data_IF_086380730938
#
_entry.id   IF_086380730938
#
_cell.length_a   1.000
_cell.length_b   1.000
_cell.length_c   1.000
_cell.angle_alpha   90.00
_cell.angle_beta   90.00
_cell.angle_gamma   90.00
#
_symmetry.space_group_name_H-M   'P 1'
#
loop_
_entity.id
_entity.type
_entity.pdbx_description
1 polymer ?
#
# COMPACT_ATOMS: atom_id res chain seq x y z
N UNK A 1 -19.42 -2.86 -12.15
CA UNK A 1 -18.74 -3.67 -12.65
C UNK A 1 -17.34 -3.76 -11.15
N UNK A 2 -17.15 -4.62 -10.76
CA UNK A 2 -16.59 -5.39 -9.36
C UNK A 2 -15.03 -4.59 -9.45
N UNK A 3 -14.72 -4.51 -8.44
CA UNK A 3 -12.99 -3.63 -8.51
C UNK A 3 -12.62 -5.08 -7.73
N UNK A 4 -12.00 -6.26 -9.10
CA UNK A 4 -11.40 -7.84 -7.94
C UNK A 4 -10.22 -7.07 -7.64
N UNK A 5 -9.96 -6.60 -6.17
CA UNK A 5 -8.78 -6.51 -5.74
C UNK A 5 -8.73 -7.98 -5.63
N UNK A 6 -8.45 -9.10 -5.74
CA UNK A 6 -8.04 -10.34 -5.25
C UNK A 6 -6.69 -10.23 -4.86
N UNK A 7 -6.49 -9.39 -3.53
CA UNK A 7 -5.16 -9.38 -3.12
C UNK A 7 -4.49 -10.29 -2.24
N UNK A 8 -5.47 -11.58 -1.88
CA UNK A 8 -5.48 -12.41 -1.32
C UNK A 8 -4.46 -13.00 -1.32
N UNK A 9 -3.89 -13.50 -2.11
CA UNK A 9 -2.20 -14.31 -1.94
C UNK A 9 -1.09 -13.56 -2.47
N UNK A 10 -0.85 -12.03 -2.75
CA UNK A 10 0.18 -11.44 -3.18
C UNK A 10 1.14 -11.33 -1.97
N UNK A 11 1.84 -11.56 -1.72
CA UNK A 11 2.67 -11.32 -0.67
C UNK A 11 2.57 -11.11 0.77
N UNK A 12 1.87 -11.71 1.67
CA UNK A 12 1.17 -11.80 2.91
C UNK A 12 2.61 -11.93 3.59
N UNK A 13 2.70 -11.14 5.00
CA UNK A 13 3.65 -11.62 5.62
C UNK A 13 3.07 -12.96 6.66
N UNK A 14 4.01 -13.78 6.97
CA UNK A 14 3.69 -14.86 7.55
C UNK A 14 2.52 -13.64 8.84
N UNK A 15 1.58 -14.13 9.73
CA UNK A 15 0.90 -13.39 10.97
C UNK A 15 1.88 -13.62 12.12
N UNK A 16 2.89 -12.47 12.72
CA UNK A 16 3.30 -12.99 13.78
C UNK A 16 2.51 -13.16 15.02
N UNK A 17 1.98 -14.33 15.91
CA UNK A 17 1.21 -14.70 17.34
C UNK A 17 1.25 -12.79 18.00
N UNK A 18 2.19 -12.09 18.22
CA UNK A 18 1.61 -10.65 18.65
C UNK A 18 1.11 -9.87 17.90
N UNK A 19 1.24 -9.37 16.93
CA UNK A 19 -0.44 -9.15 15.70
C UNK A 19 -1.74 -10.03 15.95
N UNK A 20 -1.81 -11.07 16.20
CA UNK A 20 -3.04 -11.16 16.67
C UNK A 20 -3.70 -10.56 17.73
N UNK A 21 -2.71 -10.36 18.64
CA UNK A 21 -3.43 -9.54 20.00
C UNK A 21 -4.22 -8.27 19.59
N UNK A 22 -3.90 -7.50 18.61
CA UNK A 22 -4.01 -6.90 18.20
C UNK A 22 -5.73 -7.02 17.00
N UNK A 23 -5.99 -8.16 16.74
CA UNK A 23 -7.61 -8.41 16.76
C UNK A 23 -8.92 -7.80 17.57
N UNK A 24 -9.91 -7.15 16.72
CA UNK A 24 -11.04 -6.41 17.66
C UNK A 24 -11.67 -7.93 17.64
N UNK A 25 -11.73 -8.73 16.27
CA UNK A 25 -12.90 -9.75 16.57
C UNK A 25 -12.33 -11.27 16.96
N UNK A 26 -12.94 -11.24 18.06
CA UNK A 26 -12.43 -12.49 18.94
C UNK A 26 -12.62 -14.08 18.31
N UNK A 27 -13.59 -13.99 17.56
CA UNK A 27 -14.36 -15.39 16.87
C UNK A 27 -13.59 -15.67 15.18
N UNK A 28 -12.40 -15.06 15.01
CA UNK A 28 -11.72 -15.43 14.04
C UNK A 28 -10.51 -15.96 14.32
N UNK A 29 -10.74 -17.46 13.24
CA UNK A 29 -10.02 -18.18 13.88
C UNK A 29 -8.53 -18.78 12.73
N UNK A 30 -9.22 -18.56 11.53
CA UNK A 30 -8.44 -18.61 9.74
C UNK A 30 -7.97 -17.47 9.86
N UNK A 31 -6.62 -17.45 8.48
CA UNK A 31 -6.26 -16.66 8.04
C UNK A 31 -7.19 -15.79 7.40
N UNK A 32 -8.14 -17.24 6.49
CA UNK A 32 -9.06 -16.99 5.20
C UNK A 32 -10.20 -15.76 6.07
N UNK A 33 -10.84 -16.04 7.08
CA UNK A 33 -11.68 -15.01 7.72
C UNK A 33 -11.73 -14.01 8.13
N UNK A 34 -10.13 -13.94 8.66
CA UNK A 34 -9.59 -12.58 8.59
C UNK A 34 -9.16 -11.86 7.37
N UNK A 35 -8.80 -12.65 6.56
CA UNK A 35 -8.60 -12.20 4.92
C UNK A 35 -9.87 -11.16 4.93
N UNK A 36 -11.18 -11.79 4.78
CA UNK A 36 -12.93 -11.79 4.15
C UNK A 36 -12.85 -10.29 5.21
N UNK A 37 -12.61 -10.20 6.57
CA UNK A 37 -12.99 -9.11 6.94
C UNK A 37 -12.08 -7.83 6.84
N UNK A 38 -10.95 -8.33 6.34
CA UNK A 38 -10.00 -7.13 5.87
C UNK A 38 -10.63 -6.56 4.52
N UNK A 39 -10.42 -8.10 3.87
CA UNK A 39 -11.26 -7.25 2.51
C UNK A 39 -12.74 -6.36 2.77
N UNK A 40 -13.37 -6.81 3.01
CA UNK A 40 -14.98 -5.96 3.35
C UNK A 40 -14.36 -4.63 4.07
N UNK A 41 -13.28 -4.55 5.18
CA UNK A 41 -13.20 -3.11 5.57
C UNK A 41 -12.57 -2.56 4.46
N UNK A 42 -11.55 -2.69 3.62
CA UNK A 42 -11.22 -2.39 1.90
C UNK A 42 -12.06 -2.08 1.33
N UNK A 43 -13.06 -2.34 1.24
CA UNK A 43 -14.67 -2.03 0.60
C UNK A 43 -14.72 -1.12 0.98
N UNK A 44 -15.31 -0.97 1.89
CA UNK A 44 -15.58 0.54 2.56
C UNK A 44 -14.82 1.52 2.71
N UNK A 45 -13.45 1.29 2.66
CA UNK A 45 -12.59 2.58 2.39
C UNK A 45 -12.59 3.42 1.07
N UNK A 46 -12.83 2.18 0.27
CA UNK A 46 -13.13 2.66 -1.04
C UNK A 46 -14.32 2.92 -1.12
N UNK A 47 -15.42 3.02 -1.01
CA UNK A 47 -16.72 3.34 -0.94
C UNK A 47 -16.59 4.69 -0.08
N UNK A 48 -15.90 4.86 0.94
CA UNK A 48 -15.30 6.29 0.86
C UNK A 48 -14.73 7.09 0.44
N UNK A 49 -13.83 6.92 -0.25
CA UNK A 49 -12.83 7.30 -0.87
C UNK A 49 -13.72 7.69 -2.70
N UNK A 50 -14.33 7.12 -2.68
CA UNK A 50 -15.37 7.65 -4.00
C UNK A 50 -16.63 8.38 -3.50
N UNK A 51 -17.03 8.36 -2.78
CA UNK A 51 -17.87 9.86 -2.05
C UNK A 51 -16.89 11.42 -1.63
N UNK A 52 -15.86 11.27 -1.99
CA UNK A 52 -15.00 12.14 -2.11
C UNK A 52 -13.99 12.66 -3.18
N UNK A 53 -14.57 14.04 -4.09
CA UNK A 53 -14.21 14.79 -4.86
C UNK A 53 -13.00 15.45 -4.99
N UNK A 54 -12.34 15.82 -3.80
CA UNK A 54 -10.93 16.02 -3.38
C UNK A 54 -10.16 15.50 -2.69
N UNK A 55 -9.22 14.96 -2.53
CA UNK A 55 -8.32 14.50 -1.39
C UNK A 55 -7.21 15.83 -1.24
N UNK A 56 -7.54 16.38 0.07
CA UNK A 56 -6.84 17.24 0.62
C UNK A 56 -5.26 17.26 1.13
N UNK A 57 -4.99 16.94 1.52
CA UNK A 57 -3.46 16.63 2.14
C UNK A 57 -3.15 14.62 1.89
N UNK A 58 -3.08 14.70 0.68
CA UNK A 58 -2.87 13.13 -0.04
C UNK A 58 -1.32 12.33 0.82
N UNK A 59 -0.34 13.64 0.13
CA UNK A 59 1.35 13.54 0.85
C UNK A 59 1.33 13.63 2.23
N UNK A 60 0.60 13.28 2.95
CA UNK A 60 0.95 13.84 4.31
C UNK A 60 0.80 12.63 5.46
N UNK A 61 1.32 12.43 6.27
CA UNK A 61 1.36 11.67 7.50
C UNK A 61 0.62 11.29 7.90
N UNK A 62 -0.20 12.15 8.16
CA UNK A 62 -1.73 12.25 8.99
C UNK A 62 -2.70 11.24 8.01
N UNK A 63 -2.52 11.52 6.06
CA UNK A 63 -3.21 10.71 5.04
C UNK A 63 -3.10 9.72 5.06
N UNK A 64 -1.85 9.23 4.87
CA UNK A 64 -1.11 7.83 5.01
C UNK A 64 -1.60 6.87 6.13
N UNK A 65 -1.53 7.50 7.60
CA UNK A 65 -2.52 6.56 8.73
C UNK A 65 -3.48 6.32 8.64
N UNK A 66 -4.81 7.50 8.39
CA UNK A 66 -6.07 7.76 8.00
C UNK A 66 -6.61 6.97 7.02
N UNK A 67 -5.75 6.56 5.82
CA UNK A 67 -6.14 5.68 4.97
C UNK A 67 -6.09 3.91 5.30
N UNK A 68 -4.58 3.78 6.17
CA UNK A 68 -4.86 2.45 6.52
C UNK A 68 -5.62 2.24 7.67
N UNK A 69 -5.58 2.82 8.85
CA UNK A 69 -7.15 2.93 9.68
C UNK A 69 -8.39 2.70 8.93
N UNK A 70 -8.36 3.47 7.93
CA UNK A 70 -9.86 3.01 6.82
C UNK A 70 -10.17 1.80 6.16
N UNK A 71 -8.96 1.02 6.02
CA UNK A 71 -8.96 0.03 5.66
C UNK A 71 -8.55 -1.05 6.16
N UNK A 72 -8.21 -0.84 7.56
CA UNK A 72 -7.75 -2.17 8.41
C UNK A 72 -8.68 -1.40 9.62
N UNK A 73 -9.25 -0.78 10.07
CA UNK A 73 -9.65 0.06 11.29
C UNK A 73 -10.84 -0.97 12.18
N UNK A 74 -11.38 -1.68 11.34
CA UNK A 74 -12.50 -2.40 11.79
C UNK A 74 -12.47 -3.95 12.37
N UNK A 75 -11.25 -4.46 11.52
CA UNK A 75 -10.43 -5.52 11.86
C UNK A 75 -9.10 -5.85 13.08
N UNK A 76 -8.38 -4.57 13.11
CA UNK A 76 -7.27 -4.29 14.11
C UNK A 76 -7.05 -2.86 14.63
N UNK A 77 -6.88 -3.23 16.28
CA UNK A 77 -6.75 -1.95 17.01
C UNK A 77 -5.54 -1.25 16.73
N UNK A 78 -4.52 -1.51 16.12
CA UNK A 78 -3.01 -0.92 16.04
C UNK A 78 -2.96 -0.51 14.00
N UNK A 79 -4.49 -0.39 13.29
CA UNK A 79 -4.39 -0.30 12.59
C UNK A 79 -4.40 1.75 12.52
N UNK A 80 -3.24 1.96 11.13
CA UNK A 80 -3.56 3.34 11.33
C UNK A 80 -2.03 4.17 12.28
N UNK A 81 -1.71 2.74 13.20
CA UNK A 81 -0.71 3.56 13.82
C UNK A 81 1.00 2.82 13.36
N UNK A 82 1.52 3.73 13.32
CA UNK A 82 3.33 2.94 13.40
C UNK A 82 3.53 1.65 14.41
N UNK A 83 4.15 0.53 13.54
CA UNK A 83 5.10 -0.50 14.49
C UNK A 83 5.49 -0.13 15.36
N UNK A 84 6.07 -0.85 16.34
CA UNK A 84 7.11 -0.47 17.39
C UNK A 84 7.86 -1.73 17.72
N UNK A 85 7.87 -2.75 16.38
CA UNK A 85 8.32 -3.72 16.31
C UNK A 85 9.40 -3.88 15.35
N UNK A 86 10.72 -4.46 15.23
CA UNK A 86 11.43 -4.72 14.08
C UNK A 86 10.72 -5.95 13.45
N UNK A 87 10.46 -5.77 12.35
CA UNK A 87 9.98 -6.92 11.25
C UNK A 87 11.01 -7.51 10.12
N UNK A 88 10.76 -8.47 9.91
CA UNK A 88 11.72 -9.11 8.53
C UNK A 88 12.19 -8.00 7.66
N UNK A 89 10.92 -7.49 7.11
CA UNK A 89 11.27 -6.22 5.96
C UNK A 89 11.26 -5.09 6.39
N UNK A 90 11.55 -4.12 6.00
CA UNK A 90 11.60 -2.53 6.25
C UNK A 90 12.71 -1.48 7.28
N UNK A 91 12.22 -0.42 7.39
CA UNK A 91 13.47 -0.13 8.04
C UNK A 91 13.43 -0.22 9.28
N UNK A 92 14.42 0.32 10.46
CA UNK A 92 14.00 0.35 11.94
C UNK A 92 13.37 0.79 12.30
N UNK A 93 12.27 0.54 13.50
CA UNK A 93 10.84 1.44 13.70
C UNK A 93 10.84 2.38 14.02
N UNK A 94 11.84 2.93 14.82
CA UNK A 94 12.03 3.90 15.27
C UNK A 94 12.23 5.13 14.48
N UNK A 95 12.81 5.12 13.11
CA UNK A 95 13.33 5.86 12.32
C UNK A 95 11.97 6.14 11.37
N UNK A 96 10.87 5.10 10.90
CA UNK A 96 9.69 5.20 10.29
C UNK A 96 9.20 6.55 10.18
N UNK A 97 8.83 7.41 11.03
CA UNK A 97 8.73 8.85 10.77
C UNK A 97 9.56 9.79 10.09
N UNK A 98 10.92 10.07 10.62
CA UNK A 98 12.05 10.40 9.58
C UNK A 98 11.88 9.61 8.25
N UNK A 99 12.04 8.63 7.90
CA UNK A 99 12.07 8.13 6.61
C UNK A 99 10.62 8.09 5.75
N UNK A 100 9.65 8.43 6.26
CA UNK A 100 8.43 9.01 5.32
C UNK A 100 8.09 10.03 5.23
N UNK A 101 9.00 11.04 6.28
CA UNK A 101 9.05 12.34 5.89
C UNK A 101 9.79 12.92 4.69
N UNK A 102 10.92 12.13 4.53
CA UNK A 102 11.80 12.41 3.48
C UNK A 102 10.97 11.30 2.63
N UNK A 103 10.10 10.62 2.57
CA UNK A 103 9.87 9.81 0.64
C UNK A 103 8.39 11.50 0.22
N UNK A 104 7.75 11.69 1.51
CA UNK A 104 6.86 12.34 1.18
C UNK A 104 7.20 13.78 0.64
N UNK A 105 8.16 13.94 1.09
CA UNK A 105 8.86 15.22 0.50
C UNK A 105 9.80 15.09 -0.93
N UNK A 106 10.39 13.94 -1.06
CA UNK A 106 11.19 13.51 -2.43
C UNK A 106 9.70 13.11 -3.57
N UNK A 107 8.39 12.75 -2.98
CA UNK A 107 7.73 12.93 -3.94
C UNK A 107 6.93 14.53 -4.09
N UNK A 108 6.93 15.37 -3.43
CA UNK A 108 6.58 16.57 -3.61
C UNK A 108 7.70 17.42 -4.58
N UNK A 109 8.61 17.14 -4.93
CA UNK A 109 9.63 17.65 -4.83
C UNK A 109 9.54 17.50 -6.52
N UNK A 110 9.44 15.52 -7.00
CA UNK A 110 9.44 15.26 -7.82
C UNK A 110 8.49 15.44 -8.94
N UNK A 111 6.94 16.20 -8.06
CA UNK A 111 6.11 16.44 -8.99
C UNK A 111 6.18 18.33 -9.27
N UNK A 112 6.78 18.86 -8.26
CA UNK A 112 6.94 20.10 -8.47
C UNK A 112 7.80 20.17 -9.48
N UNK A 113 9.23 19.82 -9.72
CA UNK A 113 10.06 19.60 -10.75
C UNK A 113 10.17 18.49 -11.85
N UNK A 114 8.73 18.03 -11.93
CA UNK A 114 8.60 17.07 -12.95
C UNK A 114 9.31 16.11 -13.43
N UNK A 115 10.37 15.42 -12.14
CA UNK A 115 11.90 14.71 -12.31
C UNK A 115 11.54 13.31 -13.12
N UNK A 116 10.31 12.83 -12.51
CA UNK A 116 10.00 11.29 -13.70
C UNK A 116 8.51 11.60 -14.17
N UNK A 117 8.05 10.46 -14.71
CA UNK A 117 6.87 11.05 -15.36
C UNK A 117 5.76 10.60 -14.75
N UNK A 118 4.43 10.46 -14.58
CA UNK A 118 3.55 10.54 -13.36
C UNK A 118 3.59 9.49 -12.99
N UNK A 119 3.51 8.19 -13.92
CA UNK A 119 3.43 6.75 -13.43
C UNK A 119 4.71 6.26 -12.66
N UNK A 120 5.59 7.15 -13.17
CA UNK A 120 7.15 6.01 -12.53
C UNK A 120 6.90 7.24 -10.69
N UNK A 121 6.39 8.63 -10.46
CA UNK A 121 6.31 8.87 -9.40
C UNK A 121 5.70 8.29 -8.77
N UNK A 122 4.74 7.49 -9.31
CA UNK A 122 3.48 6.99 -8.34
C UNK A 122 4.21 5.59 -7.90
N UNK A 123 4.93 4.74 -9.01
CA UNK A 123 5.36 3.44 -8.84
C UNK A 123 6.14 3.49 -7.45
N UNK A 124 7.71 4.56 -8.10
CA UNK A 124 8.65 4.69 -6.75
C UNK A 124 8.06 5.06 -5.31
N UNK A 125 7.25 6.21 -5.23
CA UNK A 125 6.16 6.66 -4.11
C UNK A 125 5.72 4.60 -3.83
N UNK A 126 5.17 4.07 -4.20
CA UNK A 126 4.63 2.62 -4.08
C UNK A 126 5.69 2.03 -3.24
N UNK A 127 6.45 1.67 -3.92
CA UNK A 127 8.01 1.18 -3.90
C UNK A 127 8.29 1.23 -2.47
N UNK A 128 8.97 2.71 -2.35
CA UNK A 128 9.29 3.35 -1.44
C UNK A 128 8.48 3.11 0.23
N UNK A 129 7.31 2.99 -0.11
CA UNK A 129 6.26 3.34 0.93
C UNK A 129 6.17 1.82 1.67
N UNK A 130 6.50 0.81 0.62
CA UNK A 130 6.03 -0.63 1.37
C UNK A 130 7.53 -0.59 1.56
N UNK A 131 8.55 -0.25 1.08
CA UNK A 131 9.81 -0.42 1.52
C UNK A 131 9.99 0.19 3.03
N UNK A 132 9.86 1.22 3.49
CA UNK A 132 9.65 1.67 5.10
C UNK A 132 8.82 1.06 5.95
N UNK A 133 7.88 0.25 5.49
CA UNK A 133 7.09 -0.64 5.90
C UNK A 133 6.67 -0.27 7.46
N UNK A 134 5.51 0.95 7.35
CA UNK A 134 5.24 1.74 8.11
C UNK A 134 4.19 0.95 9.41
N UNK A 135 3.81 -0.29 8.90
CA UNK A 135 2.49 -0.85 9.69
C UNK A 135 3.22 -1.88 9.72
N UNK A 136 2.29 -2.87 11.19
CA UNK A 136 2.54 -4.36 11.39
C UNK A 136 2.09 -5.09 10.08
N UNK A 137 0.98 -4.77 9.64
CA UNK A 137 0.66 -5.64 8.17
C UNK A 137 0.23 -4.85 7.15
N UNK A 138 -0.73 -5.05 6.08
CA UNK A 138 -1.41 -4.45 5.02
C UNK A 138 -0.47 -3.55 4.65
N UNK A 139 0.76 -3.26 4.91
CA UNK A 139 1.82 -2.43 3.57
C UNK A 139 1.89 -2.38 2.54
N UNK A 140 1.75 -3.30 1.98
CA UNK A 140 1.48 -3.56 0.57
C UNK A 140 0.17 -3.18 0.14
N UNK A 141 -0.59 -3.27 0.28
CA UNK A 141 -2.30 -3.28 -0.30
C UNK A 141 -2.71 -1.75 0.10
N UNK A 142 -1.96 -0.90 1.26
CA UNK A 142 -2.13 0.19 1.54
C UNK A 142 -1.08 0.99 0.50
N UNK A 143 -0.13 0.84 -0.03
CA UNK A 143 1.01 1.40 -0.65
C UNK A 143 0.30 1.36 -2.52
N UNK A 144 -0.14 0.51 -2.42
CA UNK A 144 -1.14 -0.06 -4.03
C UNK A 144 -1.81 0.79 -4.05
N UNK A 145 -2.71 1.05 -3.22
CA UNK A 145 -3.99 2.25 -2.93
C UNK A 145 -3.06 3.38 -2.75
N UNK A 146 -2.59 3.74 -2.24
CA UNK A 146 -1.90 5.37 -2.10
C UNK A 146 -1.41 6.11 -3.69
N UNK A 147 -0.79 4.67 -4.28
CA UNK A 147 0.06 4.91 -5.58
C UNK A 147 -1.38 5.62 -6.31
N UNK A 148 -2.31 4.51 -6.69
CA UNK A 148 -3.73 5.00 -7.36
C UNK A 148 -4.48 6.20 -6.84
N UNK A 149 -4.40 6.43 -5.86
CA UNK A 149 -4.85 7.96 -5.71
C UNK A 149 -3.90 9.00 -5.86
N UNK A 150 -3.01 8.76 -5.93
CA UNK A 150 -1.89 9.74 -6.46
C UNK A 150 -1.66 10.03 -8.19
N UNK A 151 -2.23 8.59 -8.57
CA UNK A 151 -2.66 9.14 -10.36
C UNK A 151 -3.91 9.45 -10.26
N UNK A 152 -5.03 9.07 -9.30
CA UNK A 152 -6.40 9.89 -9.91
C UNK A 152 -6.62 11.58 -9.28
N UNK A 153 -6.02 11.42 -7.94
CA UNK A 153 -6.19 12.78 -7.40
C UNK A 153 -5.37 13.86 -7.82
N UNK A 154 -4.02 13.27 -7.92
CA UNK A 154 -3.08 14.81 -8.41
C UNK A 154 -2.74 14.66 -10.00
N UNK A 155 -2.60 13.21 -10.53
CA UNK A 155 -2.24 13.43 -12.34
C UNK A 155 -3.73 13.59 -13.12
N UNK A 156 -4.73 13.41 -12.51
CA UNK A 156 -6.00 13.04 -13.19
C UNK A 156 -6.14 11.84 -14.58
N UNK A 157 -5.22 10.64 -13.42
CA UNK A 157 -4.79 9.56 -14.58
C UNK A 157 -5.53 8.53 -13.99
N UNK A 158 -5.97 7.73 -15.33
CA UNK A 158 -6.08 6.46 -14.16
C UNK A 158 -5.69 5.29 -13.63
N UNK A 159 -6.17 4.72 -12.33
CA UNK A 159 -5.54 3.62 -11.34
C UNK A 159 -4.80 2.70 -12.08
N UNK A 160 -3.86 1.81 -11.29
CA UNK A 160 -2.98 0.60 -11.92
C UNK A 160 -4.28 -0.38 -12.10
N UNK A 161 -3.70 -1.42 -12.84
CA UNK A 161 -4.29 -2.60 -12.85
C UNK A 161 -3.79 -4.05 -12.28
N UNK A 162 -2.22 -3.33 -11.49
CA UNK A 162 -1.64 -4.25 -10.69
C UNK A 162 -1.34 -5.64 -10.94
N UNK A 163 -1.33 -6.14 -12.40
CA UNK A 163 -1.23 -7.00 -13.23
C UNK A 163 -2.69 -8.00 -12.99
N UNK A 164 -3.85 -6.96 -13.34
CA UNK A 164 -4.88 -7.69 -13.39
C UNK A 164 -5.08 -8.52 -14.94
N UNK A 165 -4.19 -8.06 -15.81
CA UNK A 165 -4.15 -8.53 -17.08
C UNK A 165 -2.91 -9.68 -17.71
N UNK A 166 -2.32 -9.56 -17.15
CA UNK A 166 -0.77 -10.15 -16.55
C UNK A 166 -1.34 -11.95 -16.81
N UNK A 167 -0.33 -12.48 -17.46
CA UNK A 167 -0.32 -14.42 -18.18
C UNK A 167 0.53 -14.80 -17.41
N UNK A 168 0.10 -15.81 -16.42
CA UNK A 168 1.09 -16.67 -15.75
C UNK A 168 1.39 -16.36 -14.23
N UNK A 169 2.23 -16.73 -13.64
CA UNK A 169 2.88 -17.06 -12.49
C UNK A 169 2.86 -15.17 -12.13
N UNK A 170 1.74 -14.42 -12.08
CA UNK A 170 1.57 -13.23 -11.76
C UNK A 170 2.45 -12.90 -9.81
N UNK A 171 2.42 -13.58 -9.10
CA UNK A 171 3.56 -13.38 -8.09
C UNK A 171 4.76 -13.57 -8.53
N UNK A 172 5.48 -14.71 -9.33
CA UNK A 172 6.83 -14.33 -9.69
C UNK A 172 6.91 -13.32 -10.51
N UNK A 173 6.10 -12.84 -10.73
CA UNK A 173 6.49 -11.32 -12.03
C UNK A 173 6.36 -10.68 -11.57
N UNK A 174 5.99 -10.31 -10.13
CA UNK A 174 5.57 -9.05 -9.37
C UNK A 174 7.25 -9.15 -8.43
N UNK A 175 7.49 -10.25 -7.76
CA UNK A 175 8.42 -10.23 -7.15
C UNK A 175 9.72 -9.86 -7.86
N UNK A 176 9.93 -10.19 -9.38
CA UNK A 176 11.26 -10.43 -9.52
C UNK A 176 10.84 -8.50 -10.42
N UNK A 177 9.82 -7.84 -10.71
CA UNK A 177 9.66 -6.61 -11.33
C UNK A 177 10.08 -5.77 -9.55
N UNK A 178 9.96 -5.78 -8.42
CA UNK A 178 10.24 -5.72 -6.97
C UNK A 178 11.63 -5.89 -6.61
N UNK A 179 12.36 -7.07 -6.82
CA UNK A 179 13.79 -6.89 -7.19
C UNK A 179 14.86 -6.05 -8.13
N UNK A 180 14.33 -6.21 -9.21
CA UNK A 180 14.99 -4.96 -9.96
C UNK A 180 14.64 -3.24 -9.65
N UNK A 181 13.20 -3.17 -9.32
CA UNK A 181 13.53 -2.00 -8.54
C UNK A 181 13.99 -1.71 -7.31
N UNK A 182 13.89 -2.80 -6.86
CA UNK A 182 15.32 -2.64 -5.62
C UNK A 182 16.96 -2.44 -6.24
N UNK A 183 17.25 -2.52 -7.35
CA UNK A 183 18.26 -2.18 -8.00
C UNK A 183 18.25 -0.76 -8.82
N UNK A 184 17.50 -0.59 -9.00
CA UNK A 184 17.05 0.99 -9.66
C UNK A 184 16.48 0.24 -10.59
N UNK A 185 15.86 -0.65 -11.63
CA UNK A 185 15.37 -0.54 -12.76
C UNK A 185 13.69 -0.90 -12.21
N UNK A 186 13.17 0.23 -12.51
CA UNK A 186 11.63 0.38 -12.06
C UNK A 186 10.91 0.58 -13.37
N UNK A 187 11.55 -0.13 -14.27
CA UNK A 187 10.58 -0.65 -16.11
C UNK A 187 9.92 -1.47 -15.91
N UNK A 188 10.73 -2.39 -14.93
CA UNK A 188 9.27 -3.88 -15.22
C UNK A 188 8.25 -3.92 -13.88
N UNK A 189 8.21 -3.33 -12.97
CA UNK A 189 7.80 -2.81 -12.15
C UNK A 189 6.59 -1.86 -12.71
N UNK A 190 6.68 -0.68 -12.91
CA UNK A 190 6.06 0.02 -14.01
C UNK A 190 4.74 -0.78 -15.01
N UNK A 191 5.72 -1.18 -15.71
CA UNK A 191 4.72 -2.34 -16.73
C UNK A 191 4.29 -3.42 -16.12
N UNK A 192 4.49 -4.22 -15.17
CA UNK A 192 3.48 -5.32 -13.99
C UNK A 192 2.39 -4.10 -13.64
N UNK A 193 2.37 -2.59 -13.21
CA UNK A 193 1.84 -2.30 -12.54
C UNK A 193 0.16 -1.84 -13.79
N UNK A 194 1.19 -1.63 -15.04
CA UNK A 194 -0.23 -0.94 -15.60
C UNK A 194 -0.96 -2.24 -16.87
N UNK A 195 -0.17 -3.31 -16.25
CA UNK A 195 -0.92 -5.17 -17.32
C UNK A 195 -2.00 -5.15 -15.84
#
# INVERSE_FOLDING_TARGET
>A
MGIGLDASEFGQTPMDPDQLTGLKIPMLHTHAQINAYEQANINEALRWLMRKRTLPALLTTEFICLLHRRMFGHVWKWAGAFRKVETNIGVPWYTIPTELNVLLADVQYWILHQTFSPVEIAIRFKFRLVSIHCFPNGNGRHARLMADLLMQYRFGLQRFSWGAHSKGDVRKLYLSAIQQAAKGNFVPLIEFAQH
#
